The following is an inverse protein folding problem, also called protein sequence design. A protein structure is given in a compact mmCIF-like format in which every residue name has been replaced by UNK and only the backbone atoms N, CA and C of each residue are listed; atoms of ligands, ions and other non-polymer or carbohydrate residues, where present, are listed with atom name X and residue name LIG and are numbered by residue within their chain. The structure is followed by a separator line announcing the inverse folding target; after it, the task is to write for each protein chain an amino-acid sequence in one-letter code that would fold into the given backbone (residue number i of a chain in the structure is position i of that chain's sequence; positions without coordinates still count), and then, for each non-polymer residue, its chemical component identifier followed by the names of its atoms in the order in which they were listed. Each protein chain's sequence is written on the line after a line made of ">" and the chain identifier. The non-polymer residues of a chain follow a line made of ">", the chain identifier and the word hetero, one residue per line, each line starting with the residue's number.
data_IF_232981074796
#
_entry.id   IF_232981074796
#
_cell.length_a   1.000
_cell.length_b   1.000
_cell.length_c   1.000
_cell.angle_alpha   90.00
_cell.angle_beta   90.00
_cell.angle_gamma   90.00
#
_symmetry.space_group_name_H-M   'P 1'
#
loop_
_entity.id
_entity.type
_entity.pdbx_description
1 polymer ?
#
# COMPACT_ATOMS: atom_id res chain seq x y z
N UNK A 1 5.20 -16.24 -3.15
CA UNK A 1 5.11 -16.18 -1.58
C UNK A 1 6.62 -16.63 -1.01
N UNK A 2 7.91 -17.66 -1.48
CA UNK A 2 8.82 -18.09 -1.56
C UNK A 2 9.76 -16.77 -1.52
N UNK A 3 9.44 -15.59 -2.30
CA UNK A 3 10.45 -14.45 -2.35
C UNK A 3 9.76 -12.89 -0.95
N UNK A 4 8.95 -13.71 -0.70
CA UNK A 4 8.16 -12.21 0.51
C UNK A 4 8.66 -12.65 1.59
N UNK A 5 9.70 -12.08 2.70
CA UNK A 5 9.66 -12.38 3.72
C UNK A 5 8.96 -11.82 4.63
N UNK A 6 8.00 -10.74 4.74
CA UNK A 6 6.91 -10.27 5.30
C UNK A 6 6.03 -9.22 4.91
N UNK A 7 5.01 -9.19 5.27
CA UNK A 7 3.76 -8.61 4.81
C UNK A 7 3.42 -7.45 6.16
N UNK A 8 2.78 -6.23 5.68
CA UNK A 8 2.39 -5.75 6.31
C UNK A 8 1.55 -4.45 5.52
N UNK A 9 0.33 -3.47 6.69
CA UNK A 9 -0.25 -2.57 6.41
C UNK A 9 0.68 -1.74 6.35
N UNK A 10 0.43 -0.21 5.32
CA UNK A 10 0.83 0.74 5.13
C UNK A 10 0.36 2.18 5.18
N UNK A 11 0.46 3.29 5.74
CA UNK A 11 -0.05 4.65 4.82
C UNK A 11 0.98 4.91 3.76
N UNK A 12 0.32 4.91 2.79
CA UNK A 12 1.35 5.88 1.86
C UNK A 12 1.10 7.64 1.94
N UNK A 13 1.71 8.32 1.77
CA UNK A 13 1.09 9.77 2.48
C UNK A 13 1.53 10.13 0.69
N UNK A 14 1.15 10.46 -0.01
CA UNK A 14 1.17 11.18 -1.48
C UNK A 14 0.77 13.30 -0.78
N UNK A 15 1.79 13.79 -1.84
CA UNK A 15 1.66 14.99 -2.00
C UNK A 15 1.88 15.78 -3.27
N UNK A 16 1.38 17.01 -4.04
CA UNK A 16 1.79 17.03 -4.63
C UNK A 16 2.17 19.07 -4.80
N UNK A 17 3.38 18.55 -6.03
CA UNK A 17 3.73 20.21 -5.83
C UNK A 17 3.06 20.71 -6.71
N UNK A 18 1.96 20.30 -7.72
CA UNK A 18 1.37 21.23 -8.50
C UNK A 18 0.26 21.66 -8.33
N UNK A 19 0.17 22.95 -8.15
CA UNK A 19 -0.92 23.61 -7.92
C UNK A 19 -2.30 22.78 -8.25
N UNK A 20 -3.16 22.92 -6.85
CA UNK A 20 -4.90 22.27 -7.51
C UNK A 20 -4.66 20.44 -7.66
N UNK A 21 -3.53 19.79 -7.70
CA UNK A 21 -3.48 18.79 -7.39
C UNK A 21 -3.61 18.36 -9.57
N UNK A 22 -3.08 19.20 -10.04
CA UNK A 22 -3.74 19.10 -11.76
C UNK A 22 -1.85 18.74 -12.52
N UNK A 23 -2.11 17.92 -12.87
CA UNK A 23 -0.73 17.24 -13.59
C UNK A 23 -0.84 15.86 -14.63
N UNK A 24 -0.24 15.35 -15.46
CA UNK A 24 0.23 14.67 -16.40
C UNK A 24 0.68 13.28 -15.89
N UNK A 25 0.65 12.22 -16.44
CA UNK A 25 1.35 11.50 -16.18
C UNK A 25 2.98 11.55 -16.22
N UNK A 26 3.76 12.33 -16.80
CA UNK A 26 5.03 12.60 -16.94
C UNK A 26 5.70 13.61 -15.89
N UNK A 27 4.51 14.26 -15.24
CA UNK A 27 4.32 15.17 -14.15
C UNK A 27 4.70 14.26 -13.09
N UNK A 28 3.74 13.28 -12.71
CA UNK A 28 3.28 12.10 -11.71
C UNK A 28 4.92 11.33 -11.54
N UNK A 29 5.51 10.88 -12.65
CA UNK A 29 6.48 10.36 -12.66
C UNK A 29 8.10 11.53 -12.57
N UNK A 30 7.72 12.49 -12.71
CA UNK A 30 8.99 13.42 -12.19
C UNK A 30 8.89 13.82 -10.91
N UNK A 31 7.79 13.99 -10.41
CA UNK A 31 7.62 14.17 -9.04
C UNK A 31 7.46 12.66 -8.13
N UNK A 32 8.23 11.62 -8.56
CA UNK A 32 8.78 10.90 -8.27
C UNK A 32 7.33 9.77 -7.47
N UNK A 33 5.96 9.72 -8.51
CA UNK A 33 5.47 9.15 -8.29
C UNK A 33 4.29 9.73 -7.23
N UNK A 34 4.76 11.26 -6.70
CA UNK A 34 4.18 11.95 -6.01
C UNK A 34 4.30 11.56 -4.74
N UNK A 35 5.07 11.06 -4.25
CA UNK A 35 5.46 9.75 -3.17
C UNK A 35 5.42 11.42 -2.17
N UNK A 36 5.43 11.46 -0.99
CA UNK A 36 5.47 12.13 0.47
C UNK A 36 6.19 11.34 1.45
N UNK A 37 5.77 10.08 1.88
CA UNK A 37 5.97 9.43 2.89
C UNK A 37 5.42 7.95 2.66
N UNK A 38 6.19 6.80 3.36
CA UNK A 38 5.73 5.39 3.36
C UNK A 38 5.94 5.33 4.66
N UNK A 39 4.75 4.98 5.80
CA UNK A 39 4.46 4.24 7.21
C UNK A 39 4.34 2.96 6.87
N UNK A 40 5.21 1.77 7.45
CA UNK A 40 4.94 0.48 7.51
C UNK A 40 4.69 0.31 8.78
N UNK A 41 3.18 -0.50 9.03
CA UNK A 41 2.91 -0.63 10.04
C UNK A 41 3.80 -2.32 10.63
N UNK A 42 3.43 -3.05 11.55
CA UNK A 42 3.84 -4.55 11.93
C UNK A 42 4.47 -5.23 10.99
N UNK A 43 5.27 -5.95 10.88
CA UNK A 43 5.55 -7.18 9.78
C UNK A 43 5.37 -8.34 10.67
N UNK A 44 4.52 -9.03 9.72
CA UNK A 44 3.90 -10.14 9.39
C UNK A 44 5.01 -11.16 8.23
N UNK A 45 5.29 -12.08 9.43
CA UNK A 45 6.59 -13.10 8.67
C UNK A 45 5.39 -14.02 7.93
N UNK A 46 6.20 -13.82 6.62
CA UNK A 46 5.81 -15.09 5.56
C UNK A 46 5.64 -17.00 6.10
N UNK A 47 7.03 -16.96 6.10
CA UNK A 47 7.33 -18.17 5.73
C UNK A 47 6.63 -19.48 6.49
N UNK A 48 6.58 -19.04 7.94
CA UNK A 48 5.55 -20.09 8.53
C UNK A 48 3.71 -19.91 8.14
N UNK A 49 3.34 -19.12 7.82
CA UNK A 49 1.83 -18.65 7.33
C UNK A 49 1.79 -18.64 5.91
N UNK A 50 3.05 -19.22 4.82
CA UNK A 50 2.56 -19.00 3.92
C UNK A 50 1.42 -19.11 3.21
N UNK A 51 0.75 -20.35 3.67
CA UNK A 51 -0.62 -21.12 2.91
C UNK A 51 -1.38 -20.18 3.25
N UNK A 52 -1.90 -19.83 4.92
CA UNK A 52 -2.89 -18.52 5.22
C UNK A 52 -2.88 -17.03 4.76
N UNK A 53 -1.61 -16.69 4.34
CA UNK A 53 -1.71 -15.83 3.58
C UNK A 53 -2.00 -15.72 1.97
N UNK A 54 -1.95 -16.76 1.27
CA UNK A 54 -2.26 -17.18 -0.12
C UNK A 54 -3.95 -17.13 -0.15
N UNK A 55 -4.56 -17.28 1.01
CA UNK A 55 -6.12 -17.69 1.27
C UNK A 55 -6.52 -16.20 1.63
N UNK A 56 -5.87 -15.63 2.63
CA UNK A 56 -6.57 -14.13 3.17
C UNK A 56 -6.06 -13.03 2.39
N UNK A 57 -4.81 -13.14 1.85
CA UNK A 57 -4.73 -11.88 0.84
C UNK A 57 -5.65 -11.26 -0.16
N UNK A 58 -6.31 -12.43 -1.04
CA UNK A 58 -7.03 -11.72 -2.23
C UNK A 58 -8.23 -11.25 -1.58
N UNK A 59 -8.95 -11.52 -0.60
CA UNK A 59 -10.63 -11.17 0.10
C UNK A 59 -10.42 -10.56 1.26
N UNK A 60 -8.87 -9.64 1.56
CA UNK A 60 -9.28 -8.86 3.16
C UNK A 60 -9.82 -7.72 2.62
N UNK A 61 -10.21 -7.15 3.81
CA UNK A 61 -11.00 -5.58 4.07
C UNK A 61 -9.70 -4.35 4.17
N UNK A 62 -10.23 -3.70 4.69
CA UNK A 62 -9.97 -2.44 5.71
C UNK A 62 -10.90 -1.73 5.56
N UNK A 63 -10.87 -0.87 6.97
CA UNK A 63 -11.74 0.42 7.22
C UNK A 63 -10.85 0.91 7.56
N UNK A 64 -10.74 1.86 6.93
CA UNK A 64 -9.83 3.47 7.30
C UNK A 64 -10.98 4.60 7.82
N UNK A 65 -10.36 4.79 9.00
CA UNK A 65 -11.22 5.88 10.07
C UNK A 65 -10.72 6.88 9.99
N UNK A 66 -11.05 8.00 10.01
CA UNK A 66 -10.46 9.67 10.88
C UNK A 66 -11.35 9.97 12.03
N UNK A 67 -10.49 9.87 13.20
CA UNK A 67 -10.68 10.34 14.54
C UNK A 67 -12.00 9.60 14.98
N UNK A 68 -11.86 8.42 15.06
CA UNK A 68 -12.92 7.10 15.21
C UNK A 68 -14.17 7.23 13.94
N UNK A 69 -14.13 7.54 12.93
CA UNK A 69 -15.27 7.68 12.38
C UNK A 69 -15.19 7.02 11.01
N UNK A 70 -15.75 5.46 10.47
CA UNK A 70 -15.32 5.43 9.70
C UNK A 70 -15.69 6.25 8.30
N UNK A 71 -14.33 6.36 7.20
CA UNK A 71 -14.57 7.27 6.35
C UNK A 71 -14.56 6.03 4.72
N UNK A 72 -13.70 5.42 4.47
CA UNK A 72 -13.73 4.40 3.38
C UNK A 72 -13.66 3.09 3.28
N UNK A 73 -14.15 1.90 3.35
CA UNK A 73 -13.50 1.00 2.98
C UNK A 73 -12.99 0.49 1.68
N UNK A 74 -11.89 -0.12 2.15
CA UNK A 74 -11.22 -0.68 0.88
C UNK A 74 -11.12 -2.11 0.84
N UNK A 75 -10.46 -2.33 -0.45
CA UNK A 75 -11.05 -4.21 -0.58
C UNK A 75 -9.86 -4.87 -0.92
N UNK A 76 -9.10 -5.74 -0.97
CA UNK A 76 -7.76 -6.31 -1.52
C UNK A 76 -7.89 -6.00 -3.31
N UNK A 77 -9.06 -6.64 -3.76
CA UNK A 77 -9.61 -6.52 -5.33
C UNK A 77 -9.44 -5.07 -6.04
N UNK A 78 -9.21 -4.02 -5.16
CA UNK A 78 -9.02 -2.46 -5.33
C UNK A 78 -7.45 -3.19 -6.36
N UNK A 79 -6.75 -3.73 -5.63
CA UNK A 79 -5.17 -3.64 -6.00
C UNK A 79 -5.19 -4.89 -7.00
N UNK A 80 -5.68 -4.22 -7.98
CA UNK A 80 -5.65 -5.43 -9.48
C UNK A 80 -5.50 -6.80 -9.50
N UNK A 81 -7.12 -6.67 -8.59
CA UNK A 81 -7.79 -7.73 -8.29
C UNK A 81 -6.94 -8.74 -7.03
N UNK A 82 -5.93 -8.17 -6.70
CA UNK A 82 -5.48 -8.85 -5.39
C UNK A 82 -3.68 -8.00 -5.09
N UNK A 83 -3.26 -8.28 -4.14
CA UNK A 83 -1.99 -7.43 -3.72
C UNK A 83 -0.99 -8.12 -4.36
N UNK A 84 -1.22 -9.47 -4.71
CA UNK A 84 -0.08 -10.48 -4.98
C UNK A 84 0.13 -10.34 -6.60
N UNK A 85 -0.94 -9.78 -7.15
CA UNK A 85 -1.25 -9.80 -8.64
C UNK A 85 -0.29 -8.73 -9.19
N UNK A 86 -0.47 -7.30 -8.35
CA UNK A 86 0.42 -6.28 -8.28
C UNK A 86 1.60 -6.34 -8.40
N UNK A 87 1.51 -7.01 -7.12
CA UNK A 87 3.36 -7.67 -7.34
C UNK A 87 3.79 -8.26 -8.51
N UNK A 88 3.02 -9.08 -8.95
CA UNK A 88 3.18 -9.99 -10.34
C UNK A 88 3.88 -9.05 -11.39
N UNK A 89 2.53 -8.02 -11.45
CA UNK A 89 2.91 -7.12 -12.55
C UNK A 89 4.09 -6.37 -12.39
N UNK A 90 4.55 -5.82 -11.15
CA UNK A 90 5.78 -5.06 -11.11
C UNK A 90 6.91 -5.89 -11.63
N UNK A 91 6.87 -7.36 -11.09
CA UNK A 91 8.59 -8.03 -11.46
C UNK A 91 8.20 -8.19 -12.52
N UNK A 92 7.05 -8.63 -13.58
CA UNK A 92 7.20 -8.84 -14.88
C UNK A 92 7.07 -7.95 -15.66
N UNK A 93 7.27 -6.44 -14.91
CA UNK A 93 7.51 -5.55 -16.10
C UNK A 93 9.06 -4.88 -15.85
N UNK A 94 9.81 -4.89 -14.41
CA UNK A 94 11.00 -4.92 -14.41
C UNK A 94 11.56 -6.14 -15.06
N UNK A 95 11.32 -7.49 -15.25
CA UNK A 95 11.85 -8.29 -16.04
C UNK A 95 11.69 -8.01 -17.55
N UNK A 96 11.09 -7.23 -18.44
CA UNK A 96 11.25 -6.23 -19.54
C UNK A 96 11.82 -5.15 -19.55
N UNK A 97 12.12 -4.35 -18.76
CA UNK A 97 12.83 -3.35 -18.52
C UNK A 97 14.35 -3.14 -18.74
N UNK A 98 14.94 -2.61 -19.57
CA UNK A 98 16.26 -3.01 -20.10
C UNK A 98 17.19 -2.09 -19.46
N UNK A 99 16.49 -0.94 -18.46
CA UNK A 99 16.95 -0.04 -17.54
C UNK A 99 17.20 -0.20 -16.15
N UNK A 100 16.12 -0.76 -15.85
CA UNK A 100 16.07 -1.02 -14.66
C UNK A 100 16.25 -2.10 -13.98
N UNK A 101 17.19 -2.38 -12.82
CA UNK A 101 17.41 -3.61 -12.36
C UNK A 101 15.82 -4.44 -11.74
N UNK A 102 15.94 -5.68 -11.76
CA UNK A 102 15.25 -6.71 -10.93
C UNK A 102 14.64 -6.29 -9.39
N UNK A 103 13.50 -6.31 -9.22
CA UNK A 103 14.07 -6.09 -7.43
C UNK A 103 14.72 -7.14 -6.61
N UNK A 104 15.48 -6.68 -5.85
CA UNK A 104 16.60 -7.33 -4.99
C UNK A 104 15.97 -7.68 -3.40
N UNK A 105 16.91 -8.23 -2.92
CA UNK A 105 16.66 -8.51 -1.61
C UNK A 105 16.34 -7.46 -0.61
N UNK A 106 15.71 -7.27 0.21
CA UNK A 106 15.52 -6.15 1.62
C UNK A 106 14.74 -4.96 0.86
N UNK A 107 14.04 -4.81 -0.54
CA UNK A 107 13.69 -3.96 -1.09
C UNK A 107 11.63 -4.50 -0.73
N UNK A 108 11.54 -3.12 -0.59
CA UNK A 108 10.20 -2.83 0.47
C UNK A 108 9.41 -2.76 -1.01
N UNK A 109 8.20 -3.31 -1.30
CA UNK A 109 7.16 -3.06 -2.13
C UNK A 109 5.81 -2.47 -1.85
N UNK A 110 5.24 -1.64 -1.86
CA UNK A 110 3.90 -0.91 -1.51
C UNK A 110 2.92 -1.02 -3.22
N UNK A 111 2.03 -2.24 -2.81
CA UNK A 111 0.99 -2.74 -3.92
C UNK A 111 0.21 -1.98 -4.68
N UNK A 112 -0.36 -0.69 -3.83
CA UNK A 112 -1.29 0.32 -4.65
C UNK A 112 -2.07 0.36 -2.96
N UNK A 113 -2.91 1.10 -3.40
CA UNK A 113 -3.92 1.80 -1.95
C UNK A 113 -5.04 1.19 -2.53
N UNK A 114 -5.67 0.37 -1.05
CA UNK A 114 -7.08 0.00 -1.17
C UNK A 114 -8.40 0.81 -0.76
N UNK A 115 -8.09 1.87 -0.82
CA UNK A 115 -8.90 3.09 -0.06
C UNK A 115 -8.81 4.24 -0.88
N UNK A 116 -9.50 4.83 -1.35
CA UNK A 116 -9.53 6.26 -1.81
C UNK A 116 -8.03 7.34 -1.13
N UNK A 117 -7.84 8.17 -1.75
CA UNK A 117 -6.86 9.16 -1.18
C UNK A 117 -7.93 10.03 -0.36
N UNK A 118 -7.27 10.16 0.80
CA UNK A 118 -8.03 11.47 1.30
C UNK A 118 -7.34 12.64 2.02
N UNK A 119 -7.77 14.09 1.93
CA UNK A 119 -6.81 15.06 2.50
C UNK A 119 -7.25 14.56 3.92
N UNK A 120 -5.70 14.90 4.13
CA UNK A 120 -5.33 15.18 5.55
C UNK A 120 -4.73 16.10 6.19
N UNK A 121 -5.34 16.71 7.61
CA UNK A 121 -5.18 17.64 8.31
C UNK A 121 -4.47 17.88 9.01
N UNK A 122 -3.92 18.93 9.91
CA UNK A 122 -3.23 18.92 11.16
C UNK A 122 -4.05 18.64 12.08
N UNK A 123 -3.85 17.95 13.62
CA UNK A 123 -4.67 17.54 14.57
C UNK A 123 -5.46 16.13 14.35
N UNK A 124 -5.61 16.01 13.11
CA UNK A 124 -6.10 14.46 12.47
C UNK A 124 -5.52 13.23 13.21
N UNK A 125 -6.76 11.91 13.50
CA UNK A 125 -5.97 11.03 13.20
C UNK A 125 -6.59 10.05 13.02
N UNK A 126 -5.69 9.39 11.92
CA UNK A 126 -6.57 8.49 11.06
C UNK A 126 -6.04 6.84 11.60
N UNK A 127 -6.46 5.63 11.76
CA UNK A 127 -6.72 4.28 11.42
C UNK A 127 -6.90 3.77 10.48
N UNK A 128 -6.17 2.55 10.38
CA UNK A 128 -6.36 1.37 9.09
C UNK A 128 -7.00 0.48 10.15
N UNK A 129 -7.73 -0.68 9.70
CA UNK A 129 -8.37 -1.31 10.77
C UNK A 129 -8.57 -2.92 10.05
N UNK A 130 -7.92 -3.68 9.23
CA UNK A 130 -8.11 -4.75 8.64
C UNK A 130 -8.88 -5.79 9.21
N UNK A 131 -9.72 -6.29 8.07
CA UNK A 131 -10.64 -7.45 8.17
C UNK A 131 -9.72 -8.61 7.67
N UNK A 132 -10.19 -10.06 8.11
CA UNK A 132 -10.69 -10.92 7.24
C UNK A 132 -9.03 -11.54 6.93
N UNK A 133 -8.03 -11.07 7.37
CA UNK A 133 -6.70 -10.98 7.43
C UNK A 133 -5.89 -11.22 8.90
N UNK A 134 -5.18 -11.43 9.19
CA UNK A 134 -4.01 -11.63 10.58
C UNK A 134 -2.63 -10.38 10.48
N UNK A 135 -3.35 -9.24 10.37
CA UNK A 135 -2.03 -8.00 10.15
C UNK A 135 -3.40 -7.13 11.42
N UNK A 136 -1.95 -6.43 11.89
CA UNK A 136 -2.47 -5.59 12.72
C UNK A 136 -3.00 -4.11 12.62
N UNK A 137 -3.93 -3.37 12.94
CA UNK A 137 -4.34 -1.75 12.90
C UNK A 137 -2.87 -1.45 13.09
N UNK A 138 -3.28 -0.22 12.21
CA UNK A 138 -2.53 0.94 12.55
C UNK A 138 -2.69 2.12 12.49
N UNK A 139 -2.27 3.13 13.03
CA UNK A 139 -2.48 4.33 13.27
C UNK A 139 -1.62 5.25 12.90
N UNK A 140 -1.72 6.80 12.61
CA UNK A 140 -0.93 7.74 12.41
C UNK A 140 -2.13 9.11 12.89
N UNK A 141 -1.08 9.65 13.18
CA UNK A 141 -1.65 11.08 13.73
C UNK A 141 -0.62 12.52 13.11
N UNK A 142 -1.20 13.09 12.47
CA UNK A 142 -0.63 14.47 11.86
C UNK A 142 -0.78 15.58 12.62
N UNK A 143 0.40 15.69 12.86
CA UNK A 143 0.62 17.36 13.81
C UNK A 143 1.21 18.47 12.78
#
# INVERSE_FOLDING_TARGET
>A
MSCIAWVALGFEIVQSIYPGWKFSAADTVAANGLHGALLVGPRQAVAPRAAEWRRTLPGFEIDLNCDGRLIDRGQAENVLGEPLSALRHLVGALARDPVNPPLAAGEIVSTGTLTKAMPVFSGQTWSAVPRGIALEAIQLRFV
#
